data_IF_506551475521
#
_entry.id   IF_506551475521
#
_cell.length_a   1.000
_cell.length_b   1.000
_cell.length_c   1.000
_cell.angle_alpha   90.00
_cell.angle_beta   90.00
_cell.angle_gamma   90.00
#
_symmetry.space_group_name_H-M   'P 1'
#
loop_
_entity.id
_entity.type
_entity.pdbx_description
1 polymer ?
#
# COMPACT_ATOMS: atom_id res chain seq x y z
N UNK A 1 16.48 -4.65 -4.34
CA UNK A 1 15.69 -3.47 -3.98
C UNK A 1 14.58 -4.72 -3.00
N UNK A 2 14.08 -3.70 -2.20
CA UNK A 2 13.09 -4.48 -0.50
C UNK A 2 12.17 -3.49 -1.26
N UNK A 3 10.93 -4.61 -0.68
CA UNK A 3 9.53 -3.81 -0.84
C UNK A 3 8.42 -3.59 0.30
N UNK A 4 7.68 -2.58 0.40
CA UNK A 4 6.81 -3.21 1.18
C UNK A 4 5.36 -3.20 0.53
N UNK A 5 4.55 -4.04 1.37
CA UNK A 5 3.24 -4.44 0.87
C UNK A 5 1.93 -4.26 1.69
N UNK A 6 1.52 -3.31 1.24
CA UNK A 6 0.24 -2.66 2.37
C UNK A 6 -1.09 -3.22 1.99
N UNK A 7 -1.56 -3.76 2.20
CA UNK A 7 -2.75 -4.21 2.44
C UNK A 7 -4.07 -3.62 3.21
N UNK A 8 -4.85 -2.76 2.09
CA UNK A 8 -5.77 -1.73 2.67
C UNK A 8 -7.01 -2.07 2.49
N UNK A 9 -7.55 -1.55 3.68
CA UNK A 9 -9.28 -2.32 3.85
C UNK A 9 -9.56 -0.34 4.31
N UNK A 10 -10.52 0.32 3.83
CA UNK A 10 -11.69 1.33 3.96
C UNK A 10 -11.85 1.53 4.99
N UNK A 11 -12.24 2.58 5.95
CA UNK A 11 -13.24 3.17 7.45
C UNK A 11 -14.71 2.67 6.92
N UNK A 12 -15.46 2.20 8.05
CA UNK A 12 -16.59 1.26 7.98
C UNK A 12 -17.75 2.98 6.75
N UNK A 13 -17.46 3.98 7.26
CA UNK A 13 -18.11 5.27 6.55
C UNK A 13 -17.78 5.80 5.42
N UNK A 14 -16.75 4.87 4.74
CA UNK A 14 -16.16 5.00 3.51
C UNK A 14 -16.83 4.37 2.62
N UNK A 15 -17.43 4.66 1.24
CA UNK A 15 -17.40 3.84 0.54
C UNK A 15 -16.03 3.35 -0.37
N UNK A 16 -16.09 2.58 -1.08
CA UNK A 16 -14.86 1.95 -1.99
C UNK A 16 -14.47 2.98 -2.80
N UNK A 17 -15.79 3.79 -3.72
CA UNK A 17 -14.94 5.06 -4.61
C UNK A 17 -14.68 6.22 -3.87
N UNK A 18 -15.08 6.21 -2.98
CA UNK A 18 -14.64 7.48 -2.05
C UNK A 18 -13.10 7.01 -1.53
N UNK A 19 -12.98 5.54 -1.40
CA UNK A 19 -11.48 5.26 -0.14
C UNK A 19 -10.29 5.86 -2.08
N UNK A 20 -10.70 4.96 -3.22
CA UNK A 20 -9.98 5.55 -4.27
C UNK A 20 -9.50 6.58 -4.68
N UNK A 21 -10.69 7.88 -4.71
CA UNK A 21 -10.43 8.90 -5.00
C UNK A 21 -9.89 9.54 -3.89
N UNK A 22 -9.43 9.17 -3.01
CA UNK A 22 -8.87 9.94 -2.06
C UNK A 22 -7.64 9.45 -1.75
N UNK A 23 -7.18 7.76 -2.08
CA UNK A 23 -6.19 7.39 -2.34
C UNK A 23 -5.58 8.26 -3.49
N UNK A 24 -5.50 8.15 -4.77
CA UNK A 24 -5.00 9.00 -5.53
C UNK A 24 -5.09 10.56 -5.92
N UNK A 25 -6.03 11.01 -5.00
CA UNK A 25 -5.98 12.60 -5.33
C UNK A 25 -5.57 13.23 -4.14
N UNK A 26 -5.22 12.79 -2.69
CA UNK A 26 -5.11 13.72 -1.77
C UNK A 26 -3.61 12.75 -1.18
N UNK A 27 -3.17 11.47 -1.40
CA UNK A 27 -2.94 10.91 -0.52
C UNK A 27 -1.63 10.46 -1.23
N UNK A 28 -1.84 10.20 -2.69
CA UNK A 28 -0.64 9.67 -3.81
C UNK A 28 0.28 10.76 -3.81
N UNK A 29 0.16 12.11 -3.57
CA UNK A 29 0.86 13.14 -3.81
C UNK A 29 2.00 13.79 -2.87
N UNK A 30 1.47 12.84 -1.32
CA UNK A 30 2.14 13.09 -0.36
C UNK A 30 3.37 11.81 -0.28
N UNK A 31 3.78 10.92 -1.17
CA UNK A 31 4.68 10.25 -1.22
C UNK A 31 5.67 10.60 -1.92
N UNK A 32 5.37 11.60 -2.86
CA UNK A 32 6.81 12.02 -3.60
C UNK A 32 7.92 12.80 -2.82
N UNK A 33 7.26 13.19 -1.21
CA UNK A 33 7.99 13.99 -0.18
C UNK A 33 8.92 12.69 0.48
N UNK A 34 8.52 11.60 0.45
CA UNK A 34 9.63 10.66 0.97
C UNK A 34 10.90 10.30 0.77
N UNK A 35 11.75 10.72 1.60
CA UNK A 35 13.15 10.36 1.27
C UNK A 35 13.51 8.89 0.95
N UNK A 36 13.68 8.16 0.02
CA UNK A 36 14.53 7.09 -0.40
C UNK A 36 13.15 6.36 -0.68
N UNK A 37 12.20 6.84 -1.16
CA UNK A 37 10.97 5.90 -1.99
C UNK A 37 11.52 6.32 -3.08
N UNK A 38 11.80 4.64 -3.79
CA UNK A 38 11.87 4.64 -5.07
C UNK A 38 11.35 4.21 -6.21
N UNK A 39 9.82 3.92 -5.56
CA UNK A 39 9.02 3.96 -6.65
C UNK A 39 7.49 3.46 -5.64
N UNK A 40 6.59 3.95 -6.17
CA UNK A 40 5.17 3.99 -5.17
C UNK A 40 3.99 3.28 -6.83
N UNK A 41 3.82 2.13 -6.18
CA UNK A 41 2.75 1.78 -7.11
C UNK A 41 0.94 1.28 -5.65
N UNK A 42 -0.10 1.48 -6.50
CA UNK A 42 -1.19 1.69 -5.92
C UNK A 42 -1.99 0.74 -6.80
N UNK A 43 -2.46 -0.23 -6.22
CA UNK A 43 -3.11 -1.55 -6.96
C UNK A 43 -4.83 -1.37 -6.50
N UNK A 44 -5.53 -0.45 -7.25
CA UNK A 44 -6.96 0.15 -7.08
C UNK A 44 -7.29 -1.34 -7.16
N UNK A 45 -8.35 -2.34 -6.27
CA UNK A 45 -9.07 -3.59 -6.42
C UNK A 45 -10.06 -3.24 -7.51
N UNK A 46 -10.44 -4.15 -8.48
CA UNK A 46 -11.53 -4.08 -9.16
C UNK A 46 -12.88 -5.06 -9.09
N UNK A 47 -12.12 -6.36 -8.82
CA UNK A 47 -13.57 -7.66 -8.56
C UNK A 47 -11.98 -8.56 -7.66
N UNK A 48 -12.80 -9.39 -7.37
CA UNK A 48 -12.22 -10.73 -6.19
C UNK A 48 -12.34 -11.60 -7.36
N UNK A 49 -11.45 -12.67 -7.24
CA UNK A 49 -11.31 -13.99 -8.02
C UNK A 49 -10.66 -15.32 -7.27
N UNK A 50 -11.50 -15.87 -7.08
CA UNK A 50 -11.51 -17.27 -5.79
C UNK A 50 -11.40 -18.36 -6.96
N UNK A 51 -10.95 -19.65 -6.08
CA UNK A 51 -10.45 -21.19 -6.96
C UNK A 51 -11.26 -22.24 -6.30
N UNK A 52 -11.57 -22.85 -6.81
CA UNK A 52 -12.49 -24.19 -6.02
C UNK A 52 -11.83 -24.96 -5.71
N UNK A 53 -10.67 -24.97 -5.94
CA UNK A 53 -9.63 -26.34 -5.76
C UNK A 53 -8.83 -25.58 -4.42
N UNK A 54 -8.69 -24.36 -4.17
CA UNK A 54 -8.43 -23.90 -2.68
C UNK A 54 -9.20 -23.00 -1.77
N UNK A 55 -8.93 -24.01 -0.54
CA UNK A 55 -10.09 -23.19 0.47
C UNK A 55 -9.61 -21.42 0.33
N UNK A 56 -10.60 -20.32 0.25
CA UNK A 56 -10.71 -18.90 0.62
C UNK A 56 -9.97 -18.29 1.78
N UNK A 57 -9.25 -17.80 1.61
CA UNK A 57 -8.30 -16.57 2.06
C UNK A 57 -9.57 -15.74 2.92
N UNK A 58 -9.92 -15.61 3.75
CA UNK A 58 -10.87 -14.57 4.12
C UNK A 58 -10.11 -13.10 4.78
N UNK A 59 -10.61 -12.20 3.12
CA UNK A 59 -9.73 -10.91 3.51
C UNK A 59 -10.90 -10.08 2.37
N UNK A 60 -10.96 -8.82 3.33
CA UNK A 60 -11.77 -7.56 2.55
C UNK A 60 -11.10 -6.44 2.69
N UNK A 61 -10.31 -6.28 1.35
CA UNK A 61 -9.44 -5.20 1.23
C UNK A 61 -10.05 -4.28 0.00
N UNK A 62 -9.93 -2.81 0.19
CA UNK A 62 -9.93 -1.91 -0.92
C UNK A 62 -9.02 -1.65 -2.13
N UNK A 63 -7.66 -1.73 -1.61
CA UNK A 63 -6.38 -2.06 -2.44
C UNK A 63 -5.14 -2.15 -1.73
N UNK A 64 -4.39 -2.68 -2.76
CA UNK A 64 -2.78 -2.86 -2.07
C UNK A 64 -1.92 -1.85 -2.54
N UNK A 65 -0.92 -1.66 -1.84
CA UNK A 65 -0.01 -0.56 -1.69
C UNK A 65 0.91 -1.31 -2.16
N UNK A 66 2.36 -0.78 -2.75
CA UNK A 66 3.57 -1.02 -3.00
C UNK A 66 4.83 0.00 -3.20
N UNK A 67 5.89 0.10 -2.37
CA UNK A 67 6.80 1.20 -1.52
C UNK A 67 8.00 0.23 -1.98
N UNK A 68 8.64 0.75 -3.02
CA UNK A 68 10.16 0.18 -2.82
C UNK A 68 11.27 1.12 -2.37
N UNK A 69 12.33 0.40 -1.57
CA UNK A 69 13.54 1.30 -1.12
C UNK A 69 14.89 0.39 -1.39
N UNK A 70 16.15 1.18 -1.52
CA UNK A 70 16.92 0.22 -1.79
C UNK A 70 17.47 -1.19 -1.41
N UNK A 71 16.89 -0.75 -0.17
CA UNK A 71 16.92 -1.74 1.13
C UNK A 71 16.69 -1.95 2.43
N UNK A 72 16.52 -2.40 3.48
CA UNK A 72 15.80 -2.32 5.08
C UNK A 72 16.30 -1.03 5.87
N UNK A 73 17.33 -0.95 5.11
CA UNK A 73 17.74 0.57 6.38
C UNK A 73 17.22 1.57 5.81
N UNK A 74 16.94 1.98 4.31
CA UNK A 74 16.48 2.81 3.50
C UNK A 74 15.03 3.26 4.22
N UNK A 75 14.50 1.81 4.26
CA UNK A 75 12.80 1.76 4.35
C UNK A 75 12.73 1.79 6.05
N UNK A 76 13.47 1.44 7.09
CA UNK A 76 13.82 2.03 7.98
C UNK A 76 14.28 3.50 8.29
N UNK A 77 15.53 4.44 7.56
CA UNK A 77 14.87 5.06 7.97
C UNK A 77 13.94 6.63 7.14
N UNK A 78 13.29 5.75 6.64
CA UNK A 78 12.24 6.50 5.84
C UNK A 78 11.09 6.69 6.62
N UNK A 79 10.78 5.52 7.80
CA UNK A 79 9.77 5.55 8.27
C UNK A 79 9.88 6.51 9.75
N UNK A 80 10.93 7.16 9.63
CA UNK A 80 11.54 7.77 10.61
C UNK A 80 11.43 9.58 10.36
N UNK A 81 10.95 9.66 9.12
CA UNK A 81 10.74 10.80 8.76
C UNK A 81 9.77 12.00 8.84
N UNK A 82 9.15 13.02 8.96
CA UNK A 82 8.06 13.73 9.12
C UNK A 82 7.26 13.49 7.61
N UNK A 83 7.95 13.30 6.24
CA UNK A 83 7.06 13.09 5.52
C UNK A 83 6.27 11.67 5.14
N UNK A 84 7.14 10.51 5.90
CA UNK A 84 6.42 9.21 5.82
C UNK A 84 5.20 9.60 6.92
N UNK A 85 5.79 10.39 8.18
CA UNK A 85 4.58 10.92 9.37
C UNK A 85 3.52 11.60 8.64
N UNK A 86 3.71 12.81 7.71
CA UNK A 86 2.55 12.83 7.23
C UNK A 86 1.74 12.00 6.17
N UNK A 87 1.97 11.35 5.58
CA UNK A 87 2.05 10.45 4.28
C UNK A 87 1.10 9.50 5.22
N UNK A 88 1.26 8.71 6.90
CA UNK A 88 0.40 7.57 7.56
C UNK A 88 -0.44 8.42 8.01
N UNK A 89 -0.47 10.13 8.30
CA UNK A 89 -1.31 10.82 9.24
C UNK A 89 -2.46 10.52 8.02
N UNK A 90 -2.22 10.98 7.01
CA UNK A 90 -3.24 10.82 5.43
C UNK A 90 -4.17 9.86 5.67
N UNK A 91 -3.34 8.51 5.80
CA UNK A 91 -3.89 7.25 5.48
C UNK A 91 -4.76 6.97 6.75
N UNK A 92 -4.61 7.50 8.28
CA UNK A 92 -5.45 7.54 8.95
C UNK A 92 -6.68 7.81 8.92
N UNK A 93 -6.74 8.79 7.96
CA UNK A 93 -8.52 9.59 7.72
C UNK A 93 -9.08 8.51 6.81
N UNK A 94 -8.42 7.52 5.87
CA UNK A 94 -9.50 7.10 5.15
C UNK A 94 -8.89 5.35 5.24
N UNK A 95 -7.65 5.12 5.92
CA UNK A 95 -8.03 3.82 6.03
C UNK A 95 -8.18 3.22 7.33
N UNK A 96 -8.97 1.84 7.83
CA UNK A 96 -9.84 1.25 8.88
C UNK A 96 -9.23 0.46 9.24
N UNK A 97 -8.11 -0.34 8.62
CA UNK A 97 -7.94 -1.73 8.65
C UNK A 97 -6.56 -1.38 7.63
N UNK A 98 -5.40 -2.21 8.12
CA UNK A 98 -4.06 -2.21 7.40
C UNK A 98 -3.04 -3.67 7.71
N UNK A 99 -2.82 -4.34 6.99
CA UNK A 99 -1.43 -4.99 7.31
C UNK A 99 -0.69 -4.79 6.44
N UNK A 100 0.82 -4.76 6.44
CA UNK A 100 1.56 -4.86 5.95
C UNK A 100 2.87 -5.71 6.34
N UNK A 101 3.67 -6.22 4.80
CA UNK A 101 4.82 -6.94 4.47
C UNK A 101 5.99 -6.38 4.16
N UNK A 102 7.08 -6.93 4.82
CA UNK A 102 8.08 -6.42 3.71
C UNK A 102 8.47 -7.30 2.68
N UNK A 103 8.80 -7.41 2.00
CA UNK A 103 9.06 -8.76 0.81
C UNK A 103 10.54 -8.36 -0.10
N UNK A 104 10.60 -9.76 -0.54
CA UNK A 104 11.75 -9.63 -1.46
C UNK A 104 11.39 -10.00 -2.77
N UNK A 105 11.54 -9.20 -4.03
CA UNK A 105 11.05 -9.92 -5.14
C UNK A 105 12.02 -10.80 -6.08
N UNK A 106 11.55 -11.60 -5.91
CA UNK A 106 11.58 -13.07 -7.51
C UNK A 106 11.28 -12.80 -8.09
N UNK A 107 11.68 -12.09 -9.00
CA UNK A 107 11.47 -12.12 -11.17
C UNK A 107 11.61 -13.71 -11.10
N UNK A 108 10.66 -13.95 -11.83
CA UNK A 108 10.39 -15.66 -12.64
C UNK A 108 10.25 -15.08 -14.66
N UNK A 109 9.92 -14.28 -14.21
CA UNK A 109 8.90 -13.62 -16.04
C UNK A 109 8.87 -12.31 -16.13
N UNK A 110 10.12 -11.89 -16.87
CA UNK A 110 9.79 -10.45 -16.69
C UNK A 110 10.94 -9.37 -16.38
N UNK A 111 11.26 -8.44 -16.86
CA UNK A 111 12.50 -7.59 -16.41
C UNK A 111 12.07 -6.98 -15.18
#
# INVERSE_FOLDING_TARGET
>A
MIKSIGLLARKPDWTHAQFMKHWIEVHAPLAHAVPGLRRYVQNHILDERTRSDITELQLEIDGVAELWFDDRAALDAAARTPEMQALHADGAKFIGRIRSYVVEEKTIIGT
#
